data_IF_602282856529
#
_entry.id   IF_602282856529
#
_cell.length_a   1.000
_cell.length_b   1.000
_cell.length_c   1.000
_cell.angle_alpha   90.00
_cell.angle_beta   90.00
_cell.angle_gamma   90.00
#
_symmetry.space_group_name_H-M   'P 1'
#
loop_
_entity.id
_entity.type
_entity.pdbx_description
1 polymer ?
#
# COMPACT_ATOMS: atom_id res chain seq x y z
N UNK A 1 8.75 16.78 17.36
CA UNK A 1 8.62 16.47 15.62
C UNK A 1 10.38 15.91 15.17
N UNK A 2 11.50 16.76 15.51
CA UNK A 2 12.77 17.08 15.05
C UNK A 2 13.35 15.51 14.85
N UNK A 3 13.19 14.63 16.51
CA UNK A 3 13.49 13.67 16.27
C UNK A 3 13.11 12.61 15.31
N UNK A 4 11.71 12.93 15.34
CA UNK A 4 10.91 11.92 14.49
C UNK A 4 11.67 11.99 12.73
N UNK A 5 11.47 13.36 12.82
CA UNK A 5 12.22 13.60 11.15
C UNK A 5 13.41 12.47 10.67
N UNK A 6 14.56 13.01 11.80
CA UNK A 6 15.51 12.21 11.94
C UNK A 6 15.74 10.95 11.86
N UNK A 7 14.97 10.12 12.49
CA UNK A 7 14.78 8.31 12.76
C UNK A 7 14.08 8.44 11.61
N UNK A 8 12.84 8.84 10.80
CA UNK A 8 12.52 8.65 9.39
C UNK A 8 13.52 8.36 8.55
N UNK A 9 14.30 10.44 8.23
CA UNK A 9 15.18 9.81 7.02
C UNK A 9 16.57 9.00 7.77
N UNK A 10 17.14 8.04 8.17
CA UNK A 10 17.77 7.67 9.13
C UNK A 10 17.25 6.29 8.54
N UNK A 11 15.83 5.78 8.57
CA UNK A 11 15.21 4.50 8.44
C UNK A 11 14.94 4.83 6.89
N UNK A 12 14.86 5.42 5.81
CA UNK A 12 14.49 5.44 4.74
C UNK A 12 16.50 5.48 4.25
N UNK A 13 17.00 6.06 4.66
CA UNK A 13 18.60 5.87 3.97
C UNK A 13 19.09 4.20 3.81
N UNK A 14 19.23 3.65 5.15
CA UNK A 14 19.20 2.51 5.34
C UNK A 14 17.87 1.59 4.16
N UNK A 15 17.05 1.64 3.90
CA UNK A 15 16.25 1.37 2.75
C UNK A 15 16.71 1.05 1.55
N UNK A 16 17.11 2.46 1.54
CA UNK A 16 17.24 2.78 -0.30
C UNK A 16 19.03 1.51 -0.10
N UNK A 17 19.69 1.63 0.77
CA UNK A 17 21.00 0.86 0.65
C UNK A 17 20.48 -0.84 0.75
N UNK A 18 19.69 -1.18 1.61
CA UNK A 18 19.07 -2.91 1.07
C UNK A 18 19.17 -2.74 -0.20
N UNK A 19 17.98 -2.16 -0.56
CA UNK A 19 17.31 -2.00 -2.24
C UNK A 19 18.78 -1.88 -3.40
N UNK A 20 19.39 -1.38 -2.87
CA UNK A 20 21.16 -1.38 -3.77
C UNK A 20 21.44 -2.94 -3.42
N UNK A 21 21.75 -3.03 -2.67
CA UNK A 21 22.49 -4.56 -2.47
C UNK A 21 21.84 -5.50 -3.00
N UNK A 22 20.58 -5.44 -2.89
CA UNK A 22 19.44 -6.74 -3.39
C UNK A 22 19.83 -6.72 -4.94
N UNK A 23 19.76 -5.55 -5.69
CA UNK A 23 19.57 -5.13 -7.24
C UNK A 23 21.33 -5.59 -7.79
N UNK A 24 22.25 -5.87 -6.91
CA UNK A 24 23.07 -5.99 -7.78
C UNK A 24 23.53 -7.81 -7.29
N UNK A 25 22.84 -8.03 -6.24
CA UNK A 25 22.83 -9.06 -5.59
C UNK A 25 24.00 -9.92 -4.53
N UNK A 26 24.26 -8.29 -4.21
CA UNK A 26 25.11 -8.62 -2.87
C UNK A 26 24.44 -8.78 -1.48
N UNK A 27 23.10 -8.98 -1.77
CA UNK A 27 22.33 -8.74 -0.07
C UNK A 27 20.81 -10.13 -1.08
N UNK A 28 20.84 -11.10 -0.03
CA UNK A 28 19.51 -12.01 -0.11
C UNK A 28 18.81 -11.78 1.22
N UNK A 29 17.32 -11.31 1.06
CA UNK A 29 16.80 -11.08 2.13
C UNK A 29 15.48 -11.81 1.92
N UNK A 30 14.21 -12.14 2.45
CA UNK A 30 13.25 -13.14 2.33
C UNK A 30 12.22 -11.69 2.05
N UNK A 31 12.61 -10.44 1.65
CA UNK A 31 11.76 -9.82 0.85
C UNK A 31 11.77 -9.49 -0.09
N UNK A 32 10.75 -9.61 -0.71
CA UNK A 32 10.52 -8.98 -2.33
C UNK A 32 11.25 -7.70 -2.66
N UNK A 33 11.69 -7.40 -3.67
CA UNK A 33 12.49 -5.78 -3.61
C UNK A 33 11.74 -4.90 -3.92
N UNK A 34 10.22 -5.50 -4.71
CA UNK A 34 9.28 -4.43 -4.76
C UNK A 34 8.57 -4.06 -3.08
N UNK A 35 8.51 -4.75 -2.45
CA UNK A 35 8.25 -5.03 -0.90
C UNK A 35 8.92 -3.55 -0.22
N UNK A 36 9.97 -3.72 -0.32
CA UNK A 36 11.33 -2.60 0.01
C UNK A 36 11.21 -1.47 -0.55
N UNK A 37 10.58 -1.36 -2.06
CA UNK A 37 10.65 -0.02 -2.70
C UNK A 37 8.85 0.41 -1.95
N UNK A 38 8.36 -0.21 -2.03
CA UNK A 38 6.79 -0.02 -1.30
C UNK A 38 7.23 1.06 0.05
N UNK A 39 7.31 -0.02 1.25
CA UNK A 39 7.76 0.56 2.66
C UNK A 39 8.69 1.62 2.55
N UNK A 40 9.53 2.32 1.38
CA UNK A 40 10.26 3.14 1.58
C UNK A 40 9.72 4.76 1.20
N UNK A 41 8.76 4.10 -0.26
CA UNK A 41 7.43 5.00 -0.59
C UNK A 41 6.92 5.44 0.59
N UNK A 42 6.56 4.68 1.77
CA UNK A 42 5.32 4.87 2.78
C UNK A 42 6.36 5.65 3.14
N UNK A 43 7.43 5.46 3.61
CA UNK A 43 7.95 5.83 4.70
C UNK A 43 8.94 7.52 4.14
N UNK A 44 8.78 7.46 2.81
CA UNK A 44 8.82 9.18 2.36
C UNK A 44 7.85 10.02 2.58
N UNK A 45 6.52 9.51 1.80
CA UNK A 45 5.38 10.02 1.94
C UNK A 45 4.81 10.23 3.64
N UNK A 46 5.47 9.86 4.65
CA UNK A 46 5.20 9.90 6.20
C UNK A 46 6.27 11.09 6.41
N UNK A 47 7.73 10.89 5.78
CA UNK A 47 8.40 12.03 5.90
C UNK A 47 8.11 13.45 5.76
N UNK A 48 7.19 13.31 4.47
CA UNK A 48 7.04 14.53 3.78
C UNK A 48 5.77 15.25 4.72
N UNK A 49 5.44 14.62 4.96
CA UNK A 49 4.17 14.75 6.21
C UNK A 49 4.57 15.28 7.00
N UNK A 50 5.10 14.66 8.26
CA UNK A 50 6.20 15.36 9.33
C UNK A 50 6.51 16.77 8.88
N UNK A 51 7.55 16.96 7.80
CA UNK A 51 8.37 18.06 7.56
C UNK A 51 7.12 19.17 7.58
N UNK A 52 5.98 19.20 6.55
CA UNK A 52 4.78 20.17 6.43
C UNK A 52 4.24 20.62 7.73
N UNK A 53 4.07 19.21 8.68
CA UNK A 53 3.60 19.93 9.96
C UNK A 53 4.69 20.53 10.76
N UNK A 54 5.88 19.73 10.73
CA UNK A 54 7.15 21.24 11.35
C UNK A 54 7.17 22.67 10.84
N UNK A 55 6.55 22.73 9.68
CA UNK A 55 6.67 23.86 8.76
C UNK A 55 4.61 24.53 9.55
N UNK A 56 4.29 24.20 10.21
CA UNK A 56 2.61 24.41 10.46
C UNK A 56 1.86 24.96 8.50
N UNK A 57 2.13 23.77 7.69
CA UNK A 57 1.60 23.63 6.50
C UNK A 57 1.01 22.36 6.24
N UNK A 58 0.14 21.92 5.22
CA UNK A 58 -0.39 20.61 5.04
C UNK A 58 0.59 20.04 3.74
N UNK A 59 0.71 19.22 3.43
CA UNK A 59 1.49 18.35 2.21
C UNK A 59 0.86 19.01 0.84
N UNK A 60 1.52 19.63 0.03
CA UNK A 60 1.22 19.84 -1.25
C UNK A 60 1.17 18.65 -2.70
N UNK A 61 -0.25 18.24 -2.21
CA UNK A 61 -0.02 16.97 -3.66
C UNK A 61 -1.32 17.42 -4.51
N UNK A 62 -1.04 17.28 -5.85
CA UNK A 62 -2.26 16.92 -6.42
C UNK A 62 -2.95 16.08 -6.09
N UNK A 63 -4.29 15.97 -6.49
CA UNK A 63 -5.53 14.81 -6.42
C UNK A 63 -5.07 13.58 -6.77
N UNK A 64 -4.21 13.40 -8.40
CA UNK A 64 -3.52 12.41 -8.95
C UNK A 64 -2.48 12.07 -8.30
N UNK A 65 -1.43 12.66 -7.45
CA UNK A 65 -0.53 12.58 -6.97
C UNK A 65 -0.87 11.51 -5.58
N UNK A 66 -2.14 12.00 -4.85
CA UNK A 66 -2.40 11.83 -3.64
C UNK A 66 -3.34 9.78 -4.19
N UNK A 67 -4.29 10.13 -4.95
CA UNK A 67 -4.78 8.65 -5.47
C UNK A 67 -3.65 7.62 -6.06
N UNK A 68 -2.65 8.09 -6.76
CA UNK A 68 -2.09 7.56 -7.28
C UNK A 68 -0.92 6.55 -6.55
N UNK A 69 -0.14 7.64 -5.54
CA UNK A 69 0.20 6.72 -4.09
C UNK A 69 -0.92 5.67 -3.43
N UNK A 70 -1.85 6.32 -3.44
CA UNK A 70 -2.68 5.02 -2.52
C UNK A 70 -3.40 3.88 -3.43
N UNK A 71 -3.67 4.43 -4.29
CA UNK A 71 -4.24 3.22 -5.31
C UNK A 71 -2.43 1.74 -5.57
N UNK A 72 -1.46 2.73 -5.82
CA UNK A 72 -0.74 1.54 -6.30
C UNK A 72 -0.08 0.63 -4.77
N UNK A 73 0.04 1.46 -3.67
CA UNK A 73 0.23 1.01 -2.43
C UNK A 73 -1.26 -0.12 -2.06
N UNK A 74 -2.40 0.00 -2.55
CA UNK A 74 -3.57 -1.18 -2.35
C UNK A 74 -3.31 -2.10 -3.37
N UNK A 75 -2.81 -1.88 -4.97
CA UNK A 75 -2.61 -2.64 -6.00
C UNK A 75 -1.44 -3.98 -5.32
N UNK A 76 -0.23 -3.13 -4.94
CA UNK A 76 0.82 -4.09 -4.58
C UNK A 76 0.41 -4.73 -3.02
N UNK A 77 -0.49 -4.05 -2.37
CA UNK A 77 -0.53 -5.45 -1.33
C UNK A 77 -1.59 -6.15 -1.79
N UNK A 78 -2.41 -6.73 -2.95
CA UNK A 78 -2.83 -7.12 -3.54
C UNK A 78 -1.82 -8.13 -4.03
N UNK A 79 -0.95 -8.20 -4.77
CA UNK A 79 0.64 -8.35 -4.89
C UNK A 79 0.78 -9.53 -4.37
N UNK A 80 1.62 -8.46 -3.19
CA UNK A 80 1.92 -9.29 -1.85
C UNK A 80 1.47 -10.42 -1.09
N UNK A 81 -0.29 -10.01 -1.03
CA UNK A 81 -0.94 -11.34 -0.47
C UNK A 81 -0.94 -12.54 -1.27
N UNK A 82 -1.48 -12.09 -2.47
CA UNK A 82 -1.41 -13.42 -3.95
C UNK A 82 -0.05 -14.50 -3.99
N UNK A 83 1.46 -13.52 -3.39
CA UNK A 83 2.82 -14.25 -3.84
C UNK A 83 2.80 -15.01 -1.99
N UNK A 84 2.19 -14.72 -1.19
CA UNK A 84 2.06 -15.14 0.23
C UNK A 84 1.22 -15.94 0.43
N UNK A 85 0.26 -16.31 -0.08
CA UNK A 85 -0.78 -17.39 -0.02
C UNK A 85 -0.37 -18.46 -0.69
N UNK A 86 -0.43 -19.91 0.17
CA UNK A 86 0.00 -21.07 -0.19
C UNK A 86 -0.98 -21.51 -1.56
N UNK A 87 -0.09 -21.83 -2.79
CA UNK A 87 -0.80 -21.96 -4.26
C UNK A 87 -1.71 -23.00 -4.46
N UNK A 88 -2.53 -23.17 -2.78
CA UNK A 88 -3.59 -24.26 -3.41
C UNK A 88 -5.06 -23.44 -2.82
N UNK A 89 -4.47 -21.88 -2.67
CA UNK A 89 -5.67 -20.82 -2.31
C UNK A 89 -5.98 -20.23 -3.82
N UNK A 90 -6.15 -21.48 -4.28
CA UNK A 90 -6.65 -20.44 -6.38
C UNK A 90 -7.40 -19.29 -6.16
N UNK A 91 -8.92 -19.47 -5.33
CA UNK A 91 -9.71 -18.51 -5.48
C UNK A 91 -9.75 -17.14 -4.52
N UNK A 92 -8.39 -17.38 -3.60
CA UNK A 92 -7.93 -16.11 -3.04
C UNK A 92 -7.16 -15.19 -4.05
N UNK A 93 -6.26 -16.07 -4.45
CA UNK A 93 -5.22 -15.63 -5.38
C UNK A 93 -5.66 -15.08 -6.69
N UNK A 94 -6.69 -15.32 -6.97
CA UNK A 94 -7.31 -15.32 -8.49
C UNK A 94 -7.96 -13.43 -8.05
N UNK A 95 -8.53 -13.88 -7.11
CA UNK A 95 -9.00 -12.23 -6.26
C UNK A 95 -8.40 -11.46 -6.33
N UNK A 96 -7.36 -11.75 -5.36
CA UNK A 96 -6.14 -10.39 -5.65
C UNK A 96 -5.10 -9.89 -6.47
N UNK A 97 -4.76 -11.02 -7.25
CA UNK A 97 -4.70 -10.35 -9.25
C UNK A 97 -5.47 -9.58 -9.70
N UNK A 98 -7.02 -9.90 -9.46
CA UNK A 98 -7.70 -9.19 -10.11
C UNK A 98 -7.83 -7.90 -9.63
N UNK A 99 -7.77 -7.99 -8.12
CA UNK A 99 -8.02 -6.35 -7.10
C UNK A 99 -6.81 -5.94 -7.75
N UNK A 100 -5.16 -6.35 -8.01
CA UNK A 100 -4.24 -5.56 -8.42
C UNK A 100 -4.24 -4.97 -9.68
N UNK A 101 -4.76 -5.35 -10.58
CA UNK A 101 -4.60 -5.38 -11.79
C UNK A 101 -6.19 -3.98 -11.65
N UNK A 102 -7.45 -3.90 -11.09
CA UNK A 102 -8.05 -2.70 -11.27
C UNK A 102 -7.30 -1.20 -10.30
N UNK A 103 -6.41 -1.60 -9.58
CA UNK A 103 -6.08 -0.71 -8.90
C UNK A 103 -4.86 0.13 -10.01
N UNK A 104 -3.87 -0.35 -10.39
CA UNK A 104 -3.31 -0.14 -11.70
C UNK A 104 -4.14 0.25 -13.10
N UNK A 105 -5.41 0.03 -13.52
CA UNK A 105 -6.04 0.74 -14.24
C UNK A 105 -6.06 1.93 -13.80
N UNK A 106 -6.90 2.29 -12.19
CA UNK A 106 -6.86 3.47 -12.03
C UNK A 106 -5.40 4.50 -11.59
N UNK A 107 -4.64 3.85 -11.42
CA UNK A 107 -2.85 4.69 -12.28
C UNK A 107 -2.88 5.03 -12.85
N UNK A 108 -3.18 4.65 -14.26
CA UNK A 108 -3.05 4.71 -15.61
C UNK A 108 -4.31 5.55 -15.74
N UNK A 109 -5.43 5.84 -15.35
CA UNK A 109 -6.92 6.18 -15.83
C UNK A 109 -6.64 7.73 -15.24
N UNK A 110 -5.60 7.84 -14.00
CA UNK A 110 -6.21 9.18 -13.13
C UNK A 110 -5.76 10.31 -14.10
N UNK A 111 -5.18 11.04 -14.87
CA UNK A 111 -5.13 11.93 -15.94
C UNK A 111 -5.78 12.11 -17.25
N UNK A 112 -6.73 11.10 -17.22
CA UNK A 112 -7.42 11.02 -18.26
C UNK A 112 -8.99 10.93 -17.82
N UNK A 113 -9.53 10.89 -16.27
CA UNK A 113 -10.84 10.36 -16.01
C UNK A 113 -10.52 11.58 -15.48
N UNK A 114 -12.21 12.20 -15.45
CA UNK A 114 -12.88 13.16 -14.35
C UNK A 114 -12.72 13.28 -12.97
N UNK A 115 -12.20 13.76 -12.16
CA UNK A 115 -12.14 13.98 -10.39
C UNK A 115 -13.08 13.06 -9.93
N UNK A 116 -14.18 14.14 -10.00
CA UNK A 116 -15.53 12.94 -9.36
C UNK A 116 -15.15 11.30 -9.80
N UNK A 117 -15.25 11.24 -10.86
CA UNK A 117 -15.22 9.76 -11.56
C UNK A 117 -13.71 8.35 -10.62
N UNK A 118 -12.64 9.43 -10.92
CA UNK A 118 -11.10 8.75 -10.30
C UNK A 118 -11.59 8.48 -8.91
N UNK A 119 -12.30 9.24 -8.04
CA UNK A 119 -12.20 9.13 -6.81
C UNK A 119 -13.56 8.15 -6.56
N UNK A 120 -14.67 8.55 -7.36
CA UNK A 120 -15.70 6.89 -6.57
C UNK A 120 -15.33 6.02 -7.78
N UNK A 121 -14.60 5.88 -8.68
CA UNK A 121 -13.96 4.30 -8.99
C UNK A 121 -12.99 4.03 -7.80
N UNK A 122 -12.10 5.07 -7.11
CA UNK A 122 -10.96 4.54 -6.48
C UNK A 122 -11.57 3.94 -5.16
N UNK A 123 -12.55 4.25 -4.85
CA UNK A 123 -13.54 4.33 -3.51
C UNK A 123 -14.18 3.52 -3.70
N UNK A 124 -14.55 2.85 -4.56
CA UNK A 124 -15.81 1.72 -5.19
C UNK A 124 -14.54 0.26 -4.92
N UNK A 125 -13.15 0.59 -5.76
CA UNK A 125 -12.54 -0.85 -5.35
C UNK A 125 -11.57 -0.72 -4.19
N UNK A 126 -10.90 0.61 -3.77
CA UNK A 126 -10.63 -0.16 -2.06
C UNK A 126 -11.59 -0.37 -1.27
N UNK A 127 -12.68 -0.12 -1.24
CA UNK A 127 -13.99 -1.13 -0.48
C UNK A 127 -14.15 -2.46 -0.86
N UNK A 128 -13.63 -2.89 -1.94
CA UNK A 128 -13.54 -4.46 -2.46
C UNK A 128 -12.88 -4.83 -1.95
N UNK A 129 -11.19 -4.11 -1.91
CA UNK A 129 -9.62 -4.65 -1.08
C UNK A 129 -10.19 -4.68 0.09
N UNK A 130 -10.75 -3.68 0.78
CA UNK A 130 -11.21 -3.93 2.37
C UNK A 130 -11.53 -5.24 2.55
N UNK A 131 -12.68 -5.79 2.36
CA UNK A 131 -13.54 -6.74 2.67
C UNK A 131 -13.07 -7.80 2.32
N UNK A 132 -11.79 -7.86 0.86
CA UNK A 132 -11.17 -8.80 0.77
C UNK A 132 -10.52 -8.87 1.93
N UNK A 133 -9.43 -8.06 2.29
CA UNK A 133 -8.09 -7.79 3.18
C UNK A 133 -9.19 -8.25 4.64
N UNK A 134 -10.58 -7.97 5.03
CA UNK A 134 -11.20 -8.34 6.22
C UNK A 134 -11.41 -10.03 6.49
N UNK A 135 -11.68 -10.21 4.92
CA UNK A 135 -12.46 -11.98 5.51
C UNK A 135 -11.00 -12.52 5.24
N UNK A 136 -9.72 -12.24 4.87
CA UNK A 136 -8.62 -12.94 4.72
C UNK A 136 -8.06 -12.68 6.38
N UNK A 137 -7.73 -11.61 6.69
CA UNK A 137 -7.42 -11.62 7.95
C UNK A 137 -7.93 -12.20 8.89
N UNK A 138 -9.27 -12.11 9.33
CA UNK A 138 -10.55 -13.31 9.87
C UNK A 138 -9.91 -14.77 9.59
N UNK A 139 -9.73 -15.10 8.32
CA UNK A 139 -9.59 -16.23 7.94
C UNK A 139 -8.03 -16.69 8.25
N UNK A 140 -7.62 -16.28 8.13
CA UNK A 140 -5.90 -16.21 8.94
C UNK A 140 -5.63 -16.34 10.68
N UNK A 141 -6.27 -15.88 11.05
CA UNK A 141 -6.75 -15.76 12.50
C UNK A 141 -7.26 -17.44 12.89
N UNK A 142 -8.08 -17.11 12.48
CA UNK A 142 -8.58 -18.97 12.75
C UNK A 142 -8.33 -20.15 11.78
N UNK A 143 -7.08 -19.45 11.26
CA UNK A 143 -6.18 -20.65 10.15
C UNK A 143 -6.98 -21.39 9.50
N UNK A 144 -7.93 -20.78 9.24
CA UNK A 144 -8.63 -21.35 7.77
C UNK A 144 -7.86 -21.01 6.53
N UNK A 145 -7.32 -19.88 6.18
CA UNK A 145 -6.23 -20.22 5.29
C UNK A 145 -4.37 -20.47 5.32
N UNK A 146 -4.29 -21.21 4.01
CA UNK A 146 -2.98 -21.65 3.88
C UNK A 146 -1.97 -20.44 3.46
N UNK A 147 -1.36 -20.07 4.35
CA UNK A 147 -0.65 -19.08 3.87
C UNK A 147 0.94 -18.86 4.70
N UNK A 148 1.75 -18.34 4.22
CA UNK A 148 2.63 -17.70 5.03
C UNK A 148 2.43 -15.75 5.38
N UNK A 149 1.76 -15.77 5.41
CA UNK A 149 1.31 -14.35 5.80
C UNK A 149 1.15 -14.32 7.47
N UNK A 150 1.50 -13.49 7.94
CA UNK A 150 1.33 -13.53 9.82
C UNK A 150 0.15 -12.80 9.99
N UNK A 151 -0.73 -12.74 11.08
CA UNK A 151 -1.90 -12.04 11.08
C UNK A 151 -1.89 -10.53 11.07
N UNK A 152 -0.66 -10.52 11.68
CA UNK A 152 -0.78 -8.66 11.94
C UNK A 152 0.13 -8.42 10.56
N UNK A 153 0.56 -8.74 9.85
CA UNK A 153 0.85 -8.12 8.73
C UNK A 153 -0.91 -8.16 7.75
N UNK A 154 -1.48 -9.06 7.84
CA UNK A 154 -2.86 -8.53 7.56
C UNK A 154 -3.67 -8.12 7.78
N UNK A 155 -3.76 -7.87 9.29
CA UNK A 155 -4.65 -6.05 10.23
C UNK A 155 -3.71 -5.02 9.52
N UNK A 156 -2.64 -5.15 9.64
CA UNK A 156 -1.35 -3.85 8.94
C UNK A 156 -2.50 -3.59 7.26
N UNK A 157 -2.47 -4.08 6.73
CA UNK A 157 -2.75 -4.06 5.05
C UNK A 157 -4.25 -3.90 5.14
N UNK A 158 -4.84 -3.85 5.88
CA UNK A 158 -6.20 -4.06 6.29
C UNK A 158 -6.87 -2.61 7.13
N UNK A 159 -5.76 -1.80 7.67
CA UNK A 159 -5.73 -0.59 8.71
C UNK A 159 -5.41 0.38 7.23
N UNK A 160 -4.13 -0.18 6.53
CA UNK A 160 -4.51 1.34 5.41
C UNK A 160 -5.32 1.28 4.27
N UNK A 161 -5.91 0.22 3.95
CA UNK A 161 -7.26 0.28 3.22
C UNK A 161 -8.26 1.28 3.67
N UNK A 162 -8.57 0.86 5.39
CA UNK A 162 -9.46 1.74 6.19
C UNK A 162 -8.74 3.19 6.00
N UNK A 163 -7.71 3.63 6.18
CA UNK A 163 -6.99 4.65 6.02
C UNK A 163 -6.95 5.33 4.84
N UNK A 164 -7.14 4.98 3.64
CA UNK A 164 -7.09 4.84 2.17
C UNK A 164 -8.43 5.42 1.92
N UNK A 165 -9.76 4.51 2.38
CA UNK A 165 -11.10 4.98 2.58
C UNK A 165 -11.50 6.18 3.22
N UNK A 166 -10.72 7.11 4.27
CA UNK A 166 -11.01 8.18 4.66
C UNK A 166 -10.35 9.58 4.05
N UNK A 167 -9.79 8.74 3.34
CA UNK A 167 -8.29 10.25 2.78
C UNK A 167 -9.99 10.25 1.50
N UNK A 168 -10.17 9.40 0.66
CA UNK A 168 -11.28 9.30 -0.32
C UNK A 168 -12.83 10.15 0.38
N UNK A 169 -12.85 9.46 1.32
CA UNK A 169 -14.31 10.54 1.85
C UNK A 169 -13.73 11.60 1.92
N UNK A 170 -12.88 12.59 2.22
CA UNK A 170 -12.42 13.77 2.61
C UNK A 170 -12.35 14.50 0.77
N UNK A 171 -11.61 13.76 0.14
CA UNK A 171 -11.95 14.11 -1.73
C UNK A 171 -13.25 14.21 -1.98
N UNK A 172 -14.14 13.51 -1.69
CA UNK A 172 -15.34 13.58 -2.15
C UNK A 172 -16.27 14.36 -1.71
N UNK A 173 -16.00 15.20 -0.51
CA UNK A 173 -16.67 16.69 -0.55
C UNK A 173 -16.31 17.87 -1.31
#
# INVERSE_FOLDING_TARGET
NERAINLVSSTIALKREIIRDQRICDLFIFLYPLLMEHITREAVYFLETLEALQESRLPRRSLCDELNFWNTIMGEHAEFIDGLLDPTEKALKETAAKLADKFEQLVEGCKNTSEKRIVEESTKTTKQVQEYKTAATNGLIQCQIRSIIVPLLGDHVLREANHFLRILMMLSC
#
